data_IF_330049673032
#
_entry.id   IF_330049673032
#
_cell.length_a   1.000
_cell.length_b   1.000
_cell.length_c   1.000
_cell.angle_alpha   90.00
_cell.angle_beta   90.00
_cell.angle_gamma   90.00
#
_symmetry.space_group_name_H-M   'P 1'
#
loop_
_entity.id
_entity.type
_entity.pdbx_description
1 polymer ?
#
# COMPACT_ATOMS: atom_id res chain seq x y z
N UNK A 1 -13.66 34.52 -12.27
CA UNK A 1 -14.72 33.81 -11.52
C UNK A 1 -13.86 34.37 -10.53
N UNK A 2 -14.68 35.25 -9.85
CA UNK A 2 -14.00 35.67 -8.43
C UNK A 2 -14.68 35.17 -7.38
N UNK A 3 -13.61 34.60 -5.83
CA UNK A 3 -13.94 34.19 -4.92
C UNK A 3 -14.91 35.16 -3.81
N UNK A 4 -16.28 34.66 -3.63
CA UNK A 4 -16.67 35.54 -2.84
C UNK A 4 -15.76 35.31 -1.20
N UNK A 5 -15.25 36.07 -0.53
CA UNK A 5 -14.71 35.93 1.06
C UNK A 5 -16.02 36.39 1.64
N UNK A 6 -16.63 35.32 2.84
CA UNK A 6 -17.35 35.75 3.49
C UNK A 6 -16.90 36.10 4.78
N UNK A 7 -17.41 37.21 5.25
CA UNK A 7 -16.57 37.65 7.17
C UNK A 7 -18.09 37.42 8.10
N UNK A 8 -18.03 36.97 8.97
CA UNK A 8 -18.51 36.70 9.87
C UNK A 8 -19.25 38.49 10.21
N UNK A 9 -20.66 38.39 10.14
CA UNK A 9 -20.92 39.92 10.82
C UNK A 9 -21.40 40.15 11.96
N UNK A 10 -21.33 38.99 12.95
CA UNK A 10 -21.75 38.94 14.44
C UNK A 10 -20.41 39.15 15.22
N UNK A 11 -20.26 40.27 16.42
CA UNK A 11 -19.02 39.59 17.50
C UNK A 11 -19.48 38.73 18.39
N UNK A 12 -18.54 38.40 18.76
CA UNK A 12 -18.50 36.91 19.98
C UNK A 12 -18.89 37.93 21.08
N UNK A 13 -19.55 37.90 21.90
CA UNK A 13 -19.16 38.08 23.45
C UNK A 13 -18.44 37.83 24.37
N UNK A 14 -17.06 38.61 24.98
CA UNK A 14 -15.78 38.34 25.17
C UNK A 14 -15.19 38.52 24.10
N UNK A 15 -15.17 38.23 22.92
CA UNK A 15 -13.84 38.25 21.85
C UNK A 15 -12.69 39.42 22.41
N UNK A 16 -11.14 39.42 22.16
CA UNK A 16 -10.56 40.82 22.41
C UNK A 16 -10.31 41.12 21.18
N UNK A 17 -10.02 42.67 20.88
CA UNK A 17 -9.96 43.00 19.75
C UNK A 17 -9.18 42.56 18.68
N UNK A 18 -9.41 41.44 17.63
CA UNK A 18 -8.70 41.06 16.64
C UNK A 18 -8.04 42.31 15.85
N UNK A 19 -6.54 42.70 15.58
CA UNK A 19 -5.87 43.38 15.01
C UNK A 19 -6.42 43.56 13.43
N UNK A 20 -6.43 44.36 12.85
CA UNK A 20 -6.94 44.16 11.71
C UNK A 20 -5.51 43.87 10.62
N UNK A 21 -5.46 42.86 10.06
CA UNK A 21 -5.01 42.63 8.78
C UNK A 21 -5.01 43.61 8.15
N UNK A 22 -3.94 44.59 7.87
CA UNK A 22 -4.51 44.60 6.24
C UNK A 22 -3.32 43.84 5.21
N UNK A 23 -3.95 43.40 4.37
CA UNK A 23 -3.88 42.62 3.87
C UNK A 23 -3.13 43.73 2.60
N UNK A 24 -2.39 43.42 1.86
CA UNK A 24 -1.73 43.58 0.94
C UNK A 24 -2.30 43.55 -0.47
N UNK A 25 -3.03 44.35 -1.39
CA UNK A 25 -3.55 43.90 -3.05
C UNK A 25 -2.71 43.83 -3.29
N UNK A 26 -2.87 42.27 -3.74
CA UNK A 26 -1.74 41.48 -4.99
C UNK A 26 -1.77 42.52 -6.26
N UNK A 27 -0.37 42.43 -6.35
CA UNK A 27 0.03 42.84 -7.54
C UNK A 27 -1.08 42.82 -8.89
N UNK A 28 -1.21 43.73 -9.72
CA UNK A 28 -2.17 43.86 -10.63
C UNK A 28 -1.39 42.74 -11.62
N UNK A 29 -2.70 41.73 -12.19
CA UNK A 29 -2.02 40.61 -12.99
C UNK A 29 -1.19 41.19 -14.39
N UNK A 30 -0.49 41.17 -15.28
CA UNK A 30 -0.38 41.52 -16.21
C UNK A 30 -0.57 41.04 -17.07
N UNK A 31 -1.81 41.37 -18.31
CA UNK A 31 -2.25 40.69 -19.47
C UNK A 31 -1.17 39.60 -19.81
N UNK A 32 -2.22 38.92 -20.66
CA UNK A 32 -1.45 37.19 -20.96
C UNK A 32 -0.20 37.65 -21.84
N UNK A 33 -0.66 38.22 -22.34
CA UNK A 33 0.17 38.48 -23.61
C UNK A 33 2.20 39.02 -23.10
N UNK A 34 2.09 39.88 -22.38
CA UNK A 34 3.26 40.88 -21.54
C UNK A 34 3.78 39.37 -20.90
N UNK A 35 2.96 38.15 -20.16
CA UNK A 35 3.95 37.57 -19.70
C UNK A 35 4.42 36.61 -20.70
N UNK A 36 4.27 35.94 -21.79
CA UNK A 36 4.67 35.23 -22.92
C UNK A 36 5.74 36.45 -23.16
N UNK A 37 5.69 37.11 -23.33
CA UNK A 37 7.53 38.14 -23.86
C UNK A 37 8.52 38.36 -22.34
N UNK A 38 7.97 38.77 -21.77
CA UNK A 38 8.58 38.40 -20.77
C UNK A 38 9.47 36.91 -20.32
N UNK A 39 8.88 35.40 -20.55
CA UNK A 39 8.92 34.52 -20.71
C UNK A 39 10.09 33.88 -22.15
N UNK A 40 10.36 34.78 -22.56
CA UNK A 40 10.77 34.35 -24.28
C UNK A 40 12.27 35.26 -24.33
N UNK A 41 12.12 36.69 -23.35
CA UNK A 41 13.40 37.22 -23.36
C UNK A 41 14.36 36.81 -21.95
N UNK A 42 13.77 35.83 -21.50
CA UNK A 42 14.53 35.42 -20.12
C UNK A 42 14.78 33.53 -20.22
N UNK A 43 15.22 33.36 -21.38
CA UNK A 43 15.36 31.98 -21.95
C UNK A 43 16.97 32.16 -22.12
N UNK A 44 17.69 31.30 -21.54
CA UNK A 44 19.63 31.22 -21.20
C UNK A 44 19.72 30.27 -22.89
N UNK A 45 20.65 30.83 -23.56
CA UNK A 45 21.23 30.28 -24.85
C UNK A 45 21.82 28.84 -25.04
N UNK A 46 21.30 28.48 -25.72
CA UNK A 46 21.67 26.70 -25.89
C UNK A 46 23.30 26.97 -26.05
N UNK A 47 23.57 25.59 -25.04
CA UNK A 47 24.97 24.97 -25.01
C UNK A 47 25.54 24.13 -26.18
N UNK A 48 26.22 24.18 -26.72
CA UNK A 48 26.84 23.49 -27.47
C UNK A 48 26.64 21.99 -27.46
N UNK A 49 26.80 21.21 -28.33
CA UNK A 49 26.48 19.60 -27.92
C UNK A 49 27.69 19.04 -28.78
N UNK A 50 28.00 18.30 -27.57
CA UNK A 50 29.74 17.56 -28.25
C UNK A 50 28.90 16.61 -29.70
N UNK A 51 30.60 16.84 -30.17
CA UNK A 51 30.51 15.71 -31.76
C UNK A 51 30.05 14.28 -31.57
N UNK A 52 28.78 13.60 -32.24
CA UNK A 52 29.11 12.37 -32.36
C UNK A 52 30.07 11.43 -33.24
N UNK A 53 30.69 10.56 -32.28
CA UNK A 53 31.09 9.25 -32.85
C UNK A 53 30.65 8.16 -33.16
N UNK A 54 30.81 7.97 -34.15
CA UNK A 54 30.13 6.76 -35.19
C UNK A 54 30.82 5.51 -34.57
N UNK A 55 30.10 4.35 -34.66
CA UNK A 55 30.33 2.89 -35.58
C UNK A 55 31.37 1.88 -34.60
N UNK A 56 30.14 1.15 -34.17
CA UNK A 56 30.40 -0.21 -35.11
C UNK A 56 29.44 -1.00 -34.31
N UNK A 57 28.48 -1.60 -34.89
CA UNK A 57 27.73 -3.07 -34.46
C UNK A 57 28.92 -3.94 -35.50
N UNK A 58 28.62 -5.63 -35.45
CA UNK A 58 27.80 -6.30 -35.95
C UNK A 58 27.64 -7.89 -34.76
N UNK A 59 26.23 -7.92 -35.01
CA UNK A 59 25.24 -9.34 -34.92
C UNK A 59 25.83 -10.38 -35.48
N UNK A 60 25.35 -11.92 -35.42
CA UNK A 60 25.21 -12.57 -34.06
C UNK A 60 26.06 -13.96 -34.27
N UNK A 61 26.37 -14.72 -33.44
CA UNK A 61 26.85 -16.21 -33.37
C UNK A 61 25.73 -17.02 -32.53
N UNK A 62 25.38 -17.61 -33.44
CA UNK A 62 24.81 -19.01 -33.25
C UNK A 62 25.24 -19.70 -32.85
N UNK A 63 24.78 -20.37 -30.88
CA UNK A 63 24.99 -21.39 -30.74
C UNK A 63 24.00 -22.22 -30.22
N UNK A 64 23.38 -23.10 -31.02
CA UNK A 64 22.18 -23.97 -30.12
C UNK A 64 23.07 -25.33 -29.17
N UNK A 65 22.58 -24.83 -27.82
CA UNK A 65 23.13 -26.11 -27.09
C UNK A 65 21.34 -26.83 -27.17
N UNK A 66 21.05 -27.89 -27.37
CA UNK A 66 20.08 -28.71 -27.17
C UNK A 66 19.64 -29.27 -25.40
N UNK A 67 18.43 -29.20 -25.53
CA UNK A 67 18.20 -29.79 -23.57
C UNK A 67 19.06 -31.49 -23.74
N UNK A 68 19.54 -32.09 -22.80
CA UNK A 68 19.85 -33.47 -22.83
C UNK A 68 19.70 -33.79 -21.56
N UNK A 69 18.45 -33.90 -20.70
CA UNK A 69 17.97 -34.35 -19.62
C UNK A 69 16.23 -34.84 -19.33
N UNK A 70 15.98 -35.12 -20.40
CA UNK A 70 14.29 -35.84 -20.81
C UNK A 70 14.60 -37.38 -21.00
N UNK A 71 15.49 -38.06 -20.77
CA UNK A 71 15.64 -39.75 -21.64
C UNK A 71 15.81 -40.81 -20.25
N UNK A 72 15.66 -40.19 -18.96
CA UNK A 72 16.24 -41.01 -17.64
C UNK A 72 14.60 -42.06 -17.38
N UNK A 73 13.54 -41.57 -17.57
CA UNK A 73 12.48 -41.48 -16.95
C UNK A 73 11.28 -42.32 -17.88
N UNK A 74 11.56 -43.31 -19.02
CA UNK A 74 10.55 -43.64 -19.83
C UNK A 74 11.56 -45.21 -20.53
N UNK A 75 10.59 -46.05 -19.42
CA UNK A 75 11.32 -48.11 -20.03
C UNK A 75 11.53 -48.42 -18.86
N UNK A 76 11.42 -49.19 -18.59
CA UNK A 76 9.83 -49.97 -18.68
C UNK A 76 9.54 -51.58 -17.98
N UNK A 77 9.21 -51.66 -16.86
CA UNK A 77 8.57 -52.99 -15.89
C UNK A 77 9.24 -54.12 -16.05
N UNK A 78 8.70 -55.15 -15.79
CA UNK A 78 7.94 -55.31 -14.36
C UNK A 78 8.55 -56.59 -13.48
N UNK A 79 8.20 -56.89 -12.34
CA UNK A 79 7.47 -58.11 -11.77
C UNK A 79 6.58 -57.66 -9.97
N UNK A 80 5.80 -58.29 -10.26
CA UNK A 80 4.76 -58.86 -9.03
C UNK A 80 4.96 -58.83 -7.59
N UNK A 81 3.80 -58.16 -7.19
CA UNK A 81 3.38 -58.51 -5.81
C UNK A 81 3.37 -59.95 -4.84
N UNK A 82 3.59 -59.93 -3.94
CA UNK A 82 2.61 -60.34 -2.94
C UNK A 82 2.03 -58.95 -1.89
N UNK A 83 1.00 -58.80 -1.18
CA UNK A 83 0.42 -57.84 -0.70
C UNK A 83 0.15 -58.62 0.78
N UNK A 84 -0.05 -57.39 1.68
CA UNK A 84 0.21 -56.43 2.36
C UNK A 84 -0.39 -56.59 4.04
N UNK A 85 0.52 -56.00 5.10
CA UNK A 85 0.46 -56.01 6.41
C UNK A 85 0.07 -54.50 6.57
N UNK A 86 -1.14 -54.23 7.30
CA UNK A 86 -1.56 -53.10 7.48
C UNK A 86 -1.06 -52.70 8.75
N UNK A 87 -0.65 -51.73 8.64
CA UNK A 87 -0.53 -50.25 9.52
C UNK A 87 -1.10 -49.54 9.64
N UNK A 88 -2.49 -49.31 10.24
CA UNK A 88 -3.74 -47.90 9.94
C UNK A 88 -2.66 -47.10 10.83
N UNK A 89 -1.88 -46.04 9.99
CA UNK A 89 -1.73 -44.87 10.68
C UNK A 89 -2.51 -44.41 10.20
N UNK A 90 -3.82 -44.09 9.94
CA UNK A 90 -4.90 -43.40 9.07
C UNK A 90 -4.60 -41.76 9.42
N UNK A 91 -3.86 -41.04 9.03
CA UNK A 91 -3.82 -39.70 8.84
C UNK A 91 -5.17 -39.46 8.27
N UNK A 92 -6.24 -39.21 8.94
CA UNK A 92 -7.93 -38.63 8.76
C UNK A 92 -7.54 -37.49 8.02
N UNK A 93 -7.51 -37.65 6.67
CA UNK A 93 -7.97 -36.19 6.05
C UNK A 93 -9.16 -36.28 5.75
N UNK A 94 -9.85 -35.82 6.56
CA UNK A 94 -10.98 -35.18 6.89
C UNK A 94 -11.60 -34.70 5.87
N UNK A 95 -12.45 -35.03 4.58
CA UNK A 95 -12.71 -34.60 3.24
C UNK A 95 -12.71 -32.85 3.78
N UNK A 96 -11.78 -31.69 3.20
CA UNK A 96 -11.71 -30.62 2.74
C UNK A 96 -13.46 -30.43 2.19
N UNK A 97 -14.05 -29.97 2.98
CA UNK A 97 -15.09 -28.90 1.90
C UNK A 97 -14.42 -27.95 1.28
N UNK A 98 -15.14 -27.85 0.22
CA UNK A 98 -14.63 -27.35 -1.08
C UNK A 98 -15.14 -26.06 -0.45
N UNK A 99 -13.88 -25.17 -0.07
CA UNK A 99 -13.97 -23.90 0.59
C UNK A 99 -14.29 -23.03 -0.94
N UNK A 100 -14.95 -22.28 -0.23
CA UNK A 100 -15.62 -20.68 -1.33
C UNK A 100 -14.24 -19.77 -1.62
N UNK A 101 -14.38 -19.43 -2.88
CA UNK A 101 -13.33 -18.78 -3.11
C UNK A 101 -13.43 -17.40 -2.24
N UNK A 102 -12.13 -16.90 -1.75
CA UNK A 102 -11.93 -15.32 -0.98
C UNK A 102 -11.90 -14.98 -2.15
N UNK A 103 -12.68 -13.86 -2.00
CA UNK A 103 -13.03 -12.30 -2.64
C UNK A 103 -12.94 -10.91 -1.60
N UNK A 104 -11.56 -10.15 -1.83
CA UNK A 104 -11.82 -8.91 -1.02
C UNK A 104 -10.68 -7.75 -1.91
N UNK A 105 -11.24 -6.92 -1.51
CA UNK A 105 -10.13 -5.96 -1.90
C UNK A 105 -9.19 -5.16 -0.50
N UNK A 106 -8.15 -4.37 -0.98
CA UNK A 106 -7.17 -3.55 0.19
C UNK A 106 -6.27 -2.56 -0.65
N UNK A 107 -6.51 -1.62 0.40
CA UNK A 107 -6.34 0.04 -0.01
C UNK A 107 -4.67 -0.10 0.49
N UNK A 108 -3.54 -0.01 0.09
CA UNK A 108 -2.34 0.14 0.25
C UNK A 108 -1.82 1.21 -0.23
N UNK A 109 -0.86 1.95 1.17
CA UNK A 109 -0.27 2.85 1.28
C UNK A 109 1.00 3.36 2.14
N UNK A 110 2.43 3.15 0.95
CA UNK A 110 3.84 2.88 1.59
C UNK A 110 4.34 4.62 2.24
N UNK A 111 4.28 4.38 3.23
CA UNK A 111 4.65 5.98 3.99
C UNK A 111 6.27 5.98 4.07
N UNK A 112 6.57 6.40 3.29
CA UNK A 112 8.46 7.08 3.71
C UNK A 112 9.42 5.67 3.12
N UNK A 113 8.49 5.22 2.24
CA UNK A 113 9.47 3.89 1.82
C UNK A 113 9.44 2.50 2.84
N UNK A 114 9.31 2.90 3.86
CA UNK A 114 8.87 1.59 5.32
C UNK A 114 8.62 1.17 5.76
N UNK A 115 7.01 2.07 6.18
CA UNK A 115 5.87 1.29 6.72
C UNK A 115 4.87 1.40 5.66
N UNK A 116 3.98 0.27 6.00
CA UNK A 116 2.87 0.16 4.71
C UNK A 116 0.94 0.19 5.76
N UNK A 117 0.87 1.29 5.28
CA UNK A 117 -0.35 1.74 5.66
C UNK A 117 -1.45 0.64 4.76
N UNK A 118 -2.37 -0.31 5.65
CA UNK A 118 -3.41 -1.08 5.07
C UNK A 118 -4.71 -1.11 5.34
N UNK A 119 -5.37 -0.36 4.48
CA UNK A 119 -6.87 -0.49 5.15
C UNK A 119 -7.75 -1.50 4.21
N UNK A 120 -8.73 -2.35 4.90
CA UNK A 120 -9.82 -3.10 4.11
C UNK A 120 -10.40 -2.09 3.14
N UNK A 121 -10.86 -2.93 2.32
CA UNK A 121 -11.86 -2.58 1.09
C UNK A 121 -10.81 -1.53 0.09
N UNK A 122 -11.65 -0.95 -0.63
CA UNK A 122 -11.49 0.61 -1.28
C UNK A 122 -11.90 1.71 -0.73
N UNK A 123 -10.54 2.28 -0.46
CA UNK A 123 -10.82 3.82 0.41
C UNK A 123 -11.47 4.79 -0.45
N UNK A 124 -12.67 5.65 0.14
CA UNK A 124 -13.35 7.00 -0.59
C UNK A 124 -12.14 7.82 -0.39
N UNK A 125 -12.36 9.05 -1.08
CA UNK A 125 -11.73 10.11 -0.81
C UNK A 125 -11.73 10.80 0.55
N UNK A 126 -12.71 10.79 1.00
CA UNK A 126 -13.38 11.33 2.66
C UNK A 126 -12.32 10.14 3.47
N UNK A 127 -12.29 9.10 3.54
CA UNK A 127 -11.08 8.20 4.23
C UNK A 127 -9.68 8.57 3.76
N UNK A 128 -9.19 8.37 2.74
CA UNK A 128 -8.31 8.89 2.54
C UNK A 128 -7.91 10.33 2.83
N UNK A 129 -8.72 11.23 3.17
CA UNK A 129 -8.49 12.54 3.31
C UNK A 129 -8.37 12.40 5.19
N UNK A 130 -8.86 11.88 5.52
CA UNK A 130 -9.17 11.25 7.38
C UNK A 130 -7.62 10.77 7.53
N UNK A 131 -7.35 9.99 6.75
CA UNK A 131 -6.04 9.41 6.93
C UNK A 131 -4.52 9.85 6.64
N UNK A 132 -4.83 11.09 5.82
CA UNK A 132 -3.76 11.70 5.88
C UNK A 132 -3.65 13.25 6.64
N UNK A 133 -5.06 12.97 6.70
CA UNK A 133 -4.68 14.45 8.12
C UNK A 133 -4.41 13.63 9.61
N UNK A 134 -4.61 12.42 9.75
CA UNK A 134 -4.31 11.79 11.23
C UNK A 134 -2.80 11.36 10.71
N UNK A 135 -2.38 10.83 10.02
CA UNK A 135 -1.09 10.70 9.89
C UNK A 135 -0.15 11.97 9.82
N UNK A 136 -0.67 13.09 9.36
CA UNK A 136 0.12 14.65 9.47
C UNK A 136 0.12 15.19 10.47
N UNK A 137 -1.21 14.86 11.71
CA UNK A 137 -1.19 15.49 12.65
C UNK A 137 -0.60 14.68 13.71
N UNK A 138 -0.07 13.14 13.49
CA UNK A 138 1.01 12.82 14.66
C UNK A 138 2.06 12.68 13.92
N UNK A 139 2.81 13.28 12.95
CA UNK A 139 4.11 13.68 12.56
C UNK A 139 4.71 12.51 11.79
N UNK A 140 3.76 11.69 10.98
CA UNK A 140 3.81 10.38 10.36
C UNK A 140 4.31 10.44 8.85
N UNK A 141 3.79 11.92 8.52
CA UNK A 141 3.31 12.01 7.03
C UNK A 141 3.96 13.96 6.88
N UNK A 142 5.10 14.43 6.03
CA UNK A 142 5.57 15.48 5.40
C UNK A 142 4.55 15.42 4.42
N UNK A 143 3.73 16.50 4.11
CA UNK A 143 2.98 16.68 2.66
C UNK A 143 1.60 15.71 2.23
N UNK A 144 1.55 15.87 1.09
CA UNK A 144 0.65 14.94 0.38
C UNK A 144 0.28 13.38 0.96
N UNK A 145 -0.59 12.74 0.51
CA UNK A 145 -0.77 10.87 1.32
C UNK A 145 0.10 10.30 -0.33
N UNK A 146 1.09 9.74 0.02
CA UNK A 146 1.57 8.90 -1.06
C UNK A 146 0.84 8.04 -2.08
N UNK A 147 0.88 8.00 -2.94
CA UNK A 147 -0.18 7.12 -4.39
C UNK A 147 -0.70 5.64 -3.22
N UNK A 148 -2.35 6.03 -3.60
CA UNK A 148 -2.76 4.79 -3.23
C UNK A 148 -2.45 3.48 -4.44
N UNK A 149 -2.71 2.64 -3.51
CA UNK A 149 -2.24 1.26 -4.64
C UNK A 149 -3.55 0.45 -4.00
N UNK A 150 -4.42 -0.17 -4.95
CA UNK A 150 -5.85 -1.07 -4.65
C UNK A 150 -5.30 -2.24 -4.77
N UNK A 151 -5.17 -3.56 -3.91
CA UNK A 151 -4.79 -4.90 -4.46
C UNK A 151 -6.42 -5.61 -4.70
N UNK A 152 -6.75 -6.44 -5.68
CA UNK A 152 -7.88 -6.87 -5.47
C UNK A 152 -7.69 -8.52 -5.34
N UNK A 153 -8.72 -9.38 -5.02
CA UNK A 153 -8.21 -10.76 -4.98
C UNK A 153 -9.19 -11.11 -5.40
N UNK A 154 -9.58 -12.67 -5.98
CA UNK A 154 -8.48 -13.35 -6.71
C UNK A 154 -8.27 -11.87 -8.02
N UNK A 155 -6.66 -11.91 -8.09
CA UNK A 155 -6.16 -10.93 -9.55
C UNK A 155 -6.80 -10.95 -10.55
N UNK A 156 -7.35 -12.16 -11.14
CA UNK A 156 -8.64 -12.99 -12.30
C UNK A 156 -9.56 -13.61 -11.46
N UNK A 157 -10.72 -13.30 -12.27
CA UNK A 157 -11.60 -14.19 -11.87
C UNK A 157 -11.60 -16.28 -12.35
N UNK A 158 -11.10 -16.48 -11.56
CA UNK A 158 -10.73 -18.05 -11.73
C UNK A 158 -12.11 -19.21 -11.88
N UNK A 159 -11.53 -19.39 -13.42
CA UNK A 159 -12.46 -20.68 -13.84
C UNK A 159 -12.42 -22.40 -12.53
N UNK A 160 -11.67 -21.95 -11.68
CA UNK A 160 -10.93 -23.40 -10.77
C UNK A 160 -11.37 -22.80 -9.65
N UNK A 161 -11.61 -23.68 -8.87
CA UNK A 161 -11.75 -24.08 -7.43
C UNK A 161 -10.16 -23.81 -6.55
N UNK A 162 -10.03 -22.99 -5.98
CA UNK A 162 -9.11 -23.10 -5.28
C UNK A 162 -8.57 -24.12 -4.31
N UNK A 163 -7.47 -24.78 -4.24
CA UNK A 163 -7.70 -26.22 -3.11
C UNK A 163 -7.44 -25.43 -2.06
N UNK A 164 -6.79 -24.78 -1.39
CA UNK A 164 -6.67 -24.06 -0.28
C UNK A 164 -6.82 -22.25 -0.46
N UNK A 165 -8.08 -21.83 -0.67
CA UNK A 165 -8.48 -20.40 -1.00
C UNK A 165 -7.38 -19.66 0.42
N UNK A 166 -7.85 -19.78 1.25
CA UNK A 166 -7.00 -18.83 2.69
C UNK A 166 -5.22 -19.51 2.07
N UNK A 167 -4.79 -19.72 1.98
CA UNK A 167 -3.14 -20.12 1.80
C UNK A 167 -3.34 -18.97 0.74
N UNK A 168 -3.58 -19.94 -0.15
CA UNK A 168 -3.55 -18.81 -1.86
C UNK A 168 -3.45 -17.58 -1.82
N UNK A 169 -4.43 -17.01 -1.21
CA UNK A 169 -4.55 -15.52 -0.71
C UNK A 169 -3.29 -15.09 0.34
N UNK A 170 -2.90 -15.88 1.41
CA UNK A 170 -2.19 -15.08 2.21
C UNK A 170 -0.52 -15.21 1.11
N UNK A 171 -0.15 -16.55 0.39
CA UNK A 171 0.83 -16.40 -0.49
C UNK A 171 0.34 -14.95 -1.60
N UNK A 172 -0.50 -14.76 -2.24
CA UNK A 172 -0.80 -14.02 -3.07
C UNK A 172 -0.82 -12.10 -2.87
N UNK A 173 -1.08 -12.24 -1.13
CA UNK A 173 -0.92 -11.13 -0.65
C UNK A 173 0.55 -10.80 -0.35
N UNK A 174 1.42 -11.65 -0.17
CA UNK A 174 2.47 -11.66 0.42
C UNK A 174 3.79 -11.40 -0.79
N UNK A 175 3.12 -12.33 -2.19
CA UNK A 175 3.74 -11.73 -3.17
C UNK A 175 3.50 -10.39 -3.57
N UNK A 176 2.28 -9.52 -3.97
CA UNK A 176 1.62 -8.66 -3.96
C UNK A 176 2.96 -7.53 -3.74
N UNK A 177 2.84 -7.68 -1.92
CA UNK A 177 3.50 -6.40 -1.19
C UNK A 177 5.17 -6.87 -1.35
N UNK A 178 5.90 -7.76 -1.40
CA UNK A 178 7.30 -8.15 -2.02
C UNK A 178 7.50 -7.46 -3.26
N UNK A 179 6.79 -7.87 -4.63
CA UNK A 179 6.36 -7.23 -5.46
C UNK A 179 6.61 -5.86 -5.71
N UNK A 180 5.69 -5.09 -4.85
CA UNK A 180 5.64 -3.61 -4.77
C UNK A 180 6.88 -3.15 -4.13
N UNK A 181 6.87 -3.92 -2.95
CA UNK A 181 8.56 -3.38 -2.33
C UNK A 181 9.69 -3.46 -3.58
N UNK A 182 9.87 -4.23 -4.05
CA UNK A 182 10.77 -4.61 -4.33
C UNK A 182 10.79 -3.68 -5.78
N UNK A 183 9.87 -3.19 -6.54
CA UNK A 183 9.53 -2.78 -7.97
C UNK A 183 10.11 -0.95 -7.32
N UNK A 184 9.64 -0.75 -6.12
CA UNK A 184 9.64 0.92 -5.18
C UNK A 184 10.93 0.86 -4.55
N UNK A 185 11.79 -0.10 -4.62
CA UNK A 185 12.83 -0.22 -3.28
C UNK A 185 12.66 0.34 -2.25
N UNK A 186 11.23 -0.20 -1.38
CA UNK A 186 10.58 0.14 -0.21
C UNK A 186 11.69 -1.08 0.57
N UNK A 187 11.96 -0.48 2.15
CA UNK A 187 12.14 -1.56 3.16
C UNK A 187 11.49 -1.60 4.06
N UNK A 188 10.66 -2.43 3.77
CA UNK A 188 9.03 -2.61 5.21
C UNK A 188 9.38 -3.07 6.42
N UNK A 189 9.17 -2.20 7.42
CA UNK A 189 9.92 -2.32 8.83
C UNK A 189 8.28 -2.58 9.53
N UNK A 190 7.44 -2.00 9.31
CA UNK A 190 5.76 -2.33 10.14
C UNK A 190 4.83 -1.94 9.08
N UNK A 191 3.72 -2.66 9.52
CA UNK A 191 2.05 -2.62 9.07
C UNK A 191 1.66 -1.81 9.66
N UNK A 192 0.90 -0.67 9.46
CA UNK A 192 -0.30 -0.29 10.12
C UNK A 192 -1.41 -0.87 9.26
N UNK A 193 -2.14 -1.33 10.15
CA UNK A 193 -3.73 -2.11 9.90
C UNK A 193 -4.73 -1.32 10.18
N UNK A 194 -5.40 -0.40 9.55
CA UNK A 194 -6.62 0.08 9.73
C UNK A 194 -8.26 -1.20 9.64
N UNK A 195 -8.64 -1.67 9.71
CA UNK A 195 -9.16 -2.48 10.52
C UNK A 195 -9.37 -3.81 11.20
N UNK A 196 -9.21 -2.97 12.45
CA UNK A 196 -9.52 -4.03 13.69
C UNK A 196 -11.12 -3.91 13.83
N UNK A 197 -11.83 -4.48 13.37
CA UNK A 197 -13.12 -4.81 14.21
C UNK A 197 -13.25 -5.24 15.33
N UNK A 198 -13.99 -4.83 16.40
CA UNK A 198 -14.32 -5.12 17.94
C UNK A 198 -15.44 -5.88 17.21
N UNK A 199 -16.06 -6.63 16.16
CA UNK A 199 -16.71 -7.58 16.13
C UNK A 199 -15.61 -9.22 16.22
N UNK A 200 -16.23 -10.04 17.11
CA UNK A 200 -16.12 -11.43 17.34
C UNK A 200 -15.46 -11.90 16.22
N UNK A 201 -16.03 -12.34 15.00
CA UNK A 201 -15.47 -12.47 13.77
C UNK A 201 -14.14 -12.00 13.12
N UNK A 202 -13.54 -12.58 13.78
CA UNK A 202 -12.08 -11.90 12.77
C UNK A 202 -12.31 -11.98 10.92
N UNK A 203 -12.23 -10.93 10.86
CA UNK A 203 -12.42 -10.28 8.96
C UNK A 203 -11.55 -11.30 8.65
N UNK A 204 -12.65 -11.57 7.27
CA UNK A 204 -12.05 -12.23 5.99
C UNK A 204 -10.05 -11.33 5.71
N UNK A 205 -10.08 -10.67 6.09
CA UNK A 205 -8.82 -9.82 5.91
C UNK A 205 -7.89 -10.15 7.36
N UNK A 206 -8.23 -9.99 8.36
CA UNK A 206 -7.42 -10.65 9.43
C UNK A 206 -6.65 -12.20 9.62
N UNK A 207 -7.70 -13.29 9.26
CA UNK A 207 -7.16 -14.24 8.41
C UNK A 207 -6.45 -14.53 7.53
N UNK A 208 -6.37 -13.62 6.44
CA UNK A 208 -5.12 -13.56 5.46
C UNK A 208 -4.12 -12.58 5.89
N UNK A 209 -4.47 -11.69 6.39
CA UNK A 209 -3.03 -11.64 7.46
C UNK A 209 -2.41 -12.20 8.60
N UNK A 210 -3.19 -13.24 8.85
CA UNK A 210 -2.43 -14.29 9.57
C UNK A 210 -2.01 -13.33 11.10
N UNK A 211 -2.72 -12.64 11.40
CA UNK A 211 -2.82 -11.49 12.43
C UNK A 211 -2.33 -12.17 13.85
N UNK A 212 -1.42 -12.60 14.68
CA UNK A 212 -1.15 -13.20 15.83
C UNK A 212 -0.10 -12.06 16.73
N UNK A 213 -0.57 -11.97 17.83
CA UNK A 213 0.06 -11.17 18.67
C UNK A 213 0.78 -9.58 18.11
N UNK A 214 -0.12 -8.92 17.25
CA UNK A 214 0.77 -8.04 16.80
C UNK A 214 1.71 -7.76 15.78
N UNK A 215 1.69 -9.15 15.11
CA UNK A 215 2.40 -9.43 13.77
C UNK A 215 1.89 -10.37 12.98
N UNK A 216 2.20 -9.71 11.73
CA UNK A 216 1.41 -10.55 10.26
C UNK A 216 2.27 -11.89 10.34
N UNK A 217 1.81 -13.29 9.99
CA UNK A 217 2.61 -13.89 9.49
C UNK A 217 2.91 -14.06 8.34
N UNK A 218 1.50 -13.62 7.19
CA UNK A 218 1.68 -13.27 5.73
C UNK A 218 2.89 -12.37 5.33
N UNK A 219 2.64 -11.48 5.70
CA UNK A 219 4.04 -10.10 5.80
C UNK A 219 5.38 -10.07 6.63
N UNK A 220 5.39 -11.22 7.33
CA UNK A 220 6.34 -11.71 8.60
C UNK A 220 7.05 -10.13 9.09
N UNK A 221 6.23 -9.08 9.12
CA UNK A 221 6.26 -7.56 9.81
C UNK A 221 5.51 -7.41 10.49
N UNK A 222 6.03 -6.69 11.94
CA UNK A 222 4.90 -6.63 13.11
C UNK A 222 3.86 -5.67 12.66
N UNK A 223 2.74 -5.55 13.22
CA UNK A 223 1.24 -4.98 13.04
C UNK A 223 1.20 -3.97 14.38
N UNK A 224 0.75 -2.78 13.52
CA UNK A 224 -0.09 -1.89 14.90
C UNK A 224 -1.56 -1.61 14.20
N UNK A 225 -2.42 -1.91 15.19
CA UNK A 225 -3.60 -2.22 14.65
C UNK A 225 -4.36 -1.03 15.10
N UNK A 226 -5.32 -1.02 14.15
CA UNK A 226 -6.05 0.49 14.68
C UNK A 226 -7.76 0.08 14.10
N UNK A 227 -8.51 0.78 14.90
CA UNK A 227 -9.98 0.56 14.22
C UNK A 227 -10.36 1.13 12.70
N UNK A 228 -11.09 0.58 11.92
CA UNK A 228 -11.54 0.85 10.70
C UNK A 228 -11.64 2.40 10.12
N UNK A 229 -11.22 2.44 9.06
CA UNK A 229 -11.42 4.48 8.71
C UNK A 229 -12.69 4.73 8.50
N UNK A 230 -13.68 3.71 8.49
CA UNK A 230 -15.37 4.29 8.57
C UNK A 230 -15.81 4.19 9.54
N UNK A 231 -15.11 3.62 10.77
CA UNK A 231 -15.55 3.68 12.12
C UNK A 231 -14.99 4.95 12.26
N UNK A 232 -13.61 5.30 12.39
CA UNK A 232 -13.22 6.52 12.37
C UNK A 232 -14.29 7.84 12.08
N UNK A 233 -14.39 7.78 11.04
CA UNK A 233 -15.13 8.91 10.28
C UNK A 233 -16.54 9.08 10.97
N UNK A 234 -17.31 7.97 11.75
CA UNK A 234 -18.56 8.14 12.15
C UNK A 234 -18.43 7.94 13.83
N UNK A 235 -17.51 7.76 14.70
CA UNK A 235 -17.30 7.95 15.48
C UNK A 235 -16.06 8.81 16.62
N UNK A 236 -16.45 9.89 16.93
CA UNK A 236 -15.74 10.91 17.57
C UNK A 236 -14.96 10.30 18.57
N UNK A 237 -15.50 9.14 19.66
CA UNK A 237 -15.21 9.17 20.89
C UNK A 237 -14.08 7.77 20.32
N UNK A 238 -14.04 7.53 19.48
CA UNK A 238 -13.13 6.47 19.01
C UNK A 238 -11.75 6.82 18.52
N UNK A 239 -11.95 8.08 17.69
CA UNK A 239 -10.73 8.80 17.15
C UNK A 239 -10.19 9.30 18.50
N UNK A 240 -10.90 9.81 19.15
CA UNK A 240 -9.99 10.27 20.80
C UNK A 240 -9.14 9.51 21.41
N UNK A 241 -10.31 7.82 21.27
CA UNK A 241 -9.56 6.58 22.12
C UNK A 241 -8.19 6.53 21.31
N UNK A 242 -8.42 6.54 19.96
CA UNK A 242 -6.84 6.51 19.31
C UNK A 242 -5.91 7.42 19.33
N UNK A 243 -5.88 8.51 19.50
CA UNK A 243 -5.03 9.63 19.22
C UNK A 243 -3.41 9.32 20.20
N UNK A 244 -3.40 9.28 21.60
CA UNK A 244 -2.45 8.78 22.45
C UNK A 244 -1.88 7.72 21.55
N UNK A 245 -2.41 7.11 21.34
CA UNK A 245 -1.36 5.52 20.76
C UNK A 245 -1.08 5.59 18.76
N UNK A 246 -1.66 6.55 18.14
CA UNK A 246 -1.42 7.68 17.09
C UNK A 246 0.11 8.23 17.10
N UNK A 247 -0.11 9.37 18.53
CA UNK A 247 1.35 10.30 18.79
C UNK A 247 2.63 9.64 19.19
N UNK A 248 2.21 7.74 19.98
CA UNK A 248 3.23 7.59 20.30
C UNK A 248 3.90 7.10 19.11
N UNK A 249 3.30 6.49 18.37
CA UNK A 249 3.44 5.54 16.91
C UNK A 249 4.14 7.02 15.85
N UNK A 250 3.96 8.42 16.13
CA UNK A 250 4.62 9.49 15.47
C UNK A 250 5.78 9.55 16.26
N UNK A 251 6.44 9.71 17.71
CA UNK A 251 7.32 9.77 18.36
C UNK A 251 8.41 8.62 17.83
N UNK A 252 7.65 7.04 17.43
CA UNK A 252 8.48 5.90 16.94
C UNK A 252 9.49 6.46 15.59
N UNK A 253 8.35 6.79 14.51
CA UNK A 253 8.55 7.15 13.85
C UNK A 253 9.97 8.34 13.38
N UNK A 254 9.68 9.01 14.49
CA UNK A 254 10.90 10.19 14.55
C UNK A 254 12.14 9.76 15.22
N UNK A 255 12.23 8.87 16.56
CA UNK A 255 13.50 8.22 16.52
C UNK A 255 14.29 7.92 15.69
N UNK A 256 13.46 6.57 14.40
CA UNK A 256 14.23 5.99 13.48
C UNK A 256 14.86 7.00 12.76
N UNK A 257 14.32 8.39 12.36
CA UNK A 257 14.48 8.92 11.20
C UNK A 257 16.20 9.80 11.83
N UNK A 258 16.16 10.02 12.81
CA UNK A 258 17.32 10.81 13.84
C UNK A 258 18.23 9.57 13.93
N UNK A 259 18.18 8.17 13.88
CA UNK A 259 19.60 7.36 14.35
C UNK A 259 19.80 6.98 12.83
N UNK A 260 19.32 7.11 11.49
CA UNK A 260 19.94 6.66 10.23
C UNK A 260 20.67 7.80 9.53
#
# INVERSE_FOLDING_TARGET
MGITAWASRYQLPNALPTQACEWEDAPAKAPPRERLHALLDDAPPPRPRPAAAEASAPAPASSHAAPQAVRALLGGQPVETPAPQASDDAVSETPKAVAKPLEFSLSCVCLGGRWLSLCEGDMSPSEQQLLANMLRAAGLLKGELPTLVTFKWPPMATAFTPEDPLEEAQEGLAAFVSGAASRQGWALENVLWWGASDAVEASAMAQVMALTDGRSRSLSLPVWEAPGLSTLMQQAGTKRALWPRLVALGQQWSRHDHSA
#
